data_IF_186607002566
#
_entry.id   IF_186607002566
#
_cell.length_a   1.000
_cell.length_b   1.000
_cell.length_c   1.000
_cell.angle_alpha   90.00
_cell.angle_beta   90.00
_cell.angle_gamma   90.00
#
_symmetry.space_group_name_H-M   'P 1'
#
loop_
_entity.id
_entity.type
_entity.pdbx_description
1 polymer ?
#
# COMPACT_ATOMS: atom_id res chain seq x y z
N UNK A 1 12.42 -8.96 -19.47
CA UNK A 1 11.15 -7.66 -19.55
C UNK A 1 10.86 -7.65 -17.90
N UNK A 2 10.72 -8.75 -17.70
CA UNK A 2 10.02 -8.40 -15.38
C UNK A 2 10.89 -8.01 -15.09
N UNK A 3 12.35 -8.26 -14.78
CA UNK A 3 13.26 -7.97 -13.98
C UNK A 3 13.88 -6.44 -13.76
N UNK A 4 13.73 -6.16 -15.21
CA UNK A 4 13.80 -4.64 -15.41
C UNK A 4 12.39 -3.83 -15.44
N UNK A 5 11.46 -4.26 -15.42
CA UNK A 5 10.47 -3.12 -15.05
C UNK A 5 10.17 -3.21 -13.57
N UNK A 6 10.64 -4.10 -13.04
CA UNK A 6 10.49 -4.19 -11.51
C UNK A 6 11.62 -3.68 -10.80
N UNK A 7 12.69 -3.92 -11.60
CA UNK A 7 14.14 -3.10 -10.92
C UNK A 7 13.82 -1.46 -11.19
N UNK A 8 13.29 -1.09 -12.13
CA UNK A 8 12.51 0.94 -12.11
C UNK A 8 11.53 1.33 -11.37
N UNK A 9 10.75 0.27 -11.08
CA UNK A 9 9.18 0.92 -11.00
C UNK A 9 9.75 0.55 -9.06
N UNK A 10 10.89 -0.63 -8.63
CA UNK A 10 11.25 -0.50 -7.82
C UNK A 10 12.07 1.46 -6.79
N UNK A 11 12.79 1.38 -7.69
CA UNK A 11 13.53 2.90 -7.88
C UNK A 11 12.29 4.21 -7.32
N UNK A 12 11.30 3.92 -8.68
CA UNK A 12 10.67 5.12 -8.12
C UNK A 12 9.39 5.35 -6.84
N UNK A 13 9.48 4.05 -6.60
CA UNK A 13 8.48 3.63 -5.55
C UNK A 13 9.04 4.24 -3.95
N UNK A 14 10.70 3.81 -4.03
CA UNK A 14 11.72 4.05 -2.96
C UNK A 14 11.77 5.80 -2.82
N UNK A 15 12.12 6.36 -4.02
CA UNK A 15 11.93 7.98 -4.14
C UNK A 15 11.28 8.81 -2.45
N UNK A 16 9.64 8.69 -2.54
CA UNK A 16 9.37 9.49 -1.73
C UNK A 16 9.90 9.05 -0.07
N UNK A 17 9.92 7.62 -0.34
CA UNK A 17 10.70 7.38 1.08
C UNK A 17 11.84 8.11 2.20
N UNK A 18 12.43 8.02 0.56
CA UNK A 18 14.35 8.34 0.92
C UNK A 18 13.87 10.49 1.22
N UNK A 19 12.96 10.48 0.23
CA UNK A 19 12.45 11.88 0.52
C UNK A 19 12.10 12.62 2.16
N UNK A 20 10.90 11.48 2.45
CA UNK A 20 10.40 11.99 3.84
C UNK A 20 11.70 11.51 4.87
N UNK A 21 12.71 10.73 4.74
CA UNK A 21 13.83 10.36 5.85
C UNK A 21 14.89 11.42 5.46
N UNK A 22 15.05 12.47 4.02
CA UNK A 22 16.00 13.03 4.04
C UNK A 22 15.65 14.73 4.65
N UNK A 23 14.07 14.54 4.48
CA UNK A 23 13.06 15.82 5.11
C UNK A 23 13.25 15.84 6.69
N UNK A 24 12.92 14.68 7.20
CA UNK A 24 12.17 14.74 8.50
C UNK A 24 14.03 14.50 9.36
N UNK A 25 15.30 14.09 8.55
CA UNK A 25 16.42 14.55 9.01
C UNK A 25 17.06 16.05 8.96
N UNK A 26 16.77 17.11 7.96
CA UNK A 26 16.66 17.82 7.93
C UNK A 26 16.41 18.68 8.94
N UNK A 27 14.78 18.24 9.23
CA UNK A 27 14.28 18.93 10.42
C UNK A 27 14.43 18.68 11.60
N UNK A 28 15.44 17.63 11.98
CA UNK A 28 16.44 17.47 13.38
C UNK A 28 17.95 18.06 13.38
N UNK A 29 18.11 18.82 12.55
CA UNK A 29 19.43 19.53 11.84
C UNK A 29 20.42 18.67 11.62
N UNK A 30 20.47 17.33 11.46
CA UNK A 30 21.52 16.71 11.02
C UNK A 30 21.63 16.78 8.97
N UNK A 31 23.22 16.98 9.09
CA UNK A 31 23.51 17.55 7.68
C UNK A 31 23.71 15.77 7.01
N UNK A 32 22.84 15.88 5.61
CA UNK A 32 22.86 14.37 4.94
C UNK A 32 24.17 14.70 4.28
N UNK A 33 25.17 14.14 4.32
CA UNK A 33 26.40 13.54 3.50
C UNK A 33 26.07 12.59 2.75
N UNK A 34 27.10 12.30 1.94
CA UNK A 34 26.91 11.33 0.94
C UNK A 34 26.90 9.78 1.74
N UNK A 35 27.86 9.58 3.12
CA UNK A 35 27.99 8.62 3.38
C UNK A 35 27.33 8.21 4.15
N UNK A 36 26.21 9.35 4.99
CA UNK A 36 25.20 9.21 5.64
C UNK A 36 23.56 8.56 4.49
N UNK A 37 23.81 9.04 3.38
CA UNK A 37 22.91 8.75 2.43
C UNK A 37 23.17 7.37 2.15
N UNK A 38 24.29 6.91 1.89
CA UNK A 38 24.65 4.98 1.54
C UNK A 38 23.96 4.41 3.10
N UNK A 39 23.85 4.98 3.66
CA UNK A 39 23.97 4.32 5.45
C UNK A 39 22.35 3.93 5.38
N UNK A 40 21.83 5.18 5.35
CA UNK A 40 19.86 5.26 5.48
C UNK A 40 19.60 4.27 4.25
N UNK A 41 20.07 4.40 3.48
CA UNK A 41 19.10 3.70 1.66
C UNK A 41 20.01 2.25 1.90
N UNK A 42 21.06 1.65 2.03
CA UNK A 42 21.59 0.44 2.41
C UNK A 42 20.63 -0.59 3.54
N UNK A 43 20.62 0.61 5.08
CA UNK A 43 20.02 -0.56 6.34
C UNK A 43 18.30 -0.65 5.42
N UNK A 44 17.82 0.68 4.63
CA UNK A 44 16.43 0.40 4.51
C UNK A 44 16.13 -0.84 3.27
N UNK A 45 17.35 -1.04 2.23
CA UNK A 45 17.05 -2.08 1.69
C UNK A 45 17.30 -3.76 2.26
N UNK A 46 18.04 -3.66 3.20
CA UNK A 46 18.33 -4.93 4.23
C UNK A 46 17.38 -5.52 5.26
N UNK A 47 16.66 -4.01 5.50
CA UNK A 47 15.76 -4.26 6.67
C UNK A 47 14.27 -4.83 5.67
N UNK A 48 14.08 -4.51 4.11
CA UNK A 48 12.69 -4.93 3.00
C UNK A 48 13.27 -6.65 2.85
N UNK A 49 14.50 -6.26 3.02
CA UNK A 49 14.89 -7.43 2.44
C UNK A 49 14.55 -9.01 3.55
N UNK A 50 14.98 -8.34 4.50
CA UNK A 50 15.37 -9.20 6.03
C UNK A 50 13.59 -9.56 5.96
N UNK A 51 13.05 -8.90 5.81
CA UNK A 51 11.07 -8.75 6.03
C UNK A 51 10.70 -9.73 4.89
N UNK A 52 11.19 -9.70 3.62
CA UNK A 52 10.61 -10.67 2.63
C UNK A 52 11.17 -11.83 2.94
N UNK A 53 12.47 -12.15 3.55
CA UNK A 53 12.60 -13.70 3.32
C UNK A 53 11.84 -14.11 5.10
N UNK A 54 11.58 -13.38 5.53
CA UNK A 54 10.75 -13.76 6.93
C UNK A 54 9.43 -14.41 6.79
N UNK A 55 8.51 -13.58 5.83
CA UNK A 55 7.37 -13.35 6.23
C UNK A 55 6.72 -14.14 4.58
N UNK A 56 6.38 -15.40 4.94
CA UNK A 56 6.27 -16.44 3.70
C UNK A 56 5.02 -16.49 3.41
N UNK A 57 4.01 -15.63 4.11
CA UNK A 57 2.27 -15.04 3.37
C UNK A 57 3.12 -13.96 2.78
N UNK A 58 3.79 -13.20 2.07
CA UNK A 58 3.78 -11.76 1.55
C UNK A 58 2.67 -11.35 0.50
N UNK A 59 1.89 -12.44 -0.38
CA UNK A 59 1.29 -12.01 -1.29
C UNK A 59 0.06 -11.76 -0.74
N UNK A 60 -0.48 -12.86 0.62
CA UNK A 60 -1.58 -12.15 1.63
C UNK A 60 -1.54 -10.96 2.19
N UNK A 61 -0.55 -10.72 3.00
CA UNK A 61 -0.06 -9.38 3.78
C UNK A 61 -0.28 -8.52 2.50
N UNK A 62 0.14 -8.42 1.23
CA UNK A 62 0.11 -7.39 0.55
C UNK A 62 -1.48 -7.09 -0.18
N UNK A 63 -2.03 -8.22 -0.33
CA UNK A 63 -3.69 -8.03 -0.70
C UNK A 63 -4.17 -7.18 0.79
N UNK A 64 -3.94 -7.60 1.74
CA UNK A 64 -4.62 -6.94 2.95
C UNK A 64 -3.98 -5.50 2.56
N UNK A 65 -2.34 -5.10 2.63
CA UNK A 65 -2.54 -3.62 2.69
C UNK A 65 -3.00 -3.14 1.44
N UNK A 66 -2.97 -4.07 0.39
CA UNK A 66 -3.84 -3.54 -0.89
C UNK A 66 -5.23 -3.14 -0.73
N UNK A 67 -6.13 -3.68 -0.14
CA UNK A 67 -7.57 -3.73 0.13
C UNK A 67 -7.56 -2.81 1.52
N UNK A 68 -7.15 -2.29 2.02
CA UNK A 68 -6.99 -1.64 3.36
C UNK A 68 -6.85 0.13 2.73
N UNK A 69 -5.11 0.25 1.88
CA UNK A 69 -4.86 1.08 1.78
C UNK A 69 -5.32 1.55 0.26
N UNK A 70 -4.83 0.94 -0.74
CA UNK A 70 -5.73 1.41 -2.19
C UNK A 70 -6.95 0.96 -2.44
N UNK A 71 -7.98 0.45 -1.56
CA UNK A 71 -9.36 -0.03 -1.79
C UNK A 71 -9.73 1.21 -1.91
N UNK A 72 -9.59 2.06 -0.59
CA UNK A 72 -10.62 3.40 -0.70
C UNK A 72 -10.22 4.55 -0.94
N UNK A 73 -8.83 4.55 -1.81
CA UNK A 73 -8.26 5.67 -2.07
C UNK A 73 -8.39 6.14 -3.34
N UNK A 74 -8.19 4.45 -4.47
CA UNK A 74 -9.07 4.55 -5.57
C UNK A 74 -10.20 3.85 -6.09
N UNK A 75 -10.89 3.66 -5.47
CA UNK A 75 -12.08 2.62 -6.15
C UNK A 75 -13.67 3.43 -5.66
N UNK A 76 -13.56 3.78 -4.01
CA UNK A 76 -15.08 4.71 -3.54
C UNK A 76 -14.55 5.79 -3.19
N UNK A 77 -13.62 6.38 -2.82
CA UNK A 77 -12.84 8.03 -2.35
C UNK A 77 -13.29 8.66 -3.62
N UNK A 78 -12.90 8.27 -4.96
CA UNK A 78 -13.32 9.39 -5.88
C UNK A 78 -15.22 9.43 -6.12
N UNK A 79 -15.93 8.89 -5.99
CA UNK A 79 -17.11 8.50 -5.86
C UNK A 79 -17.74 9.23 -4.79
N UNK A 80 -17.03 9.30 -3.49
CA UNK A 80 -17.23 10.07 -2.57
C UNK A 80 -17.39 11.26 -2.60
N UNK A 81 -16.37 11.96 -3.02
CA UNK A 81 -15.63 13.42 -3.55
C UNK A 81 -16.35 13.84 -3.99
N UNK A 82 -16.68 12.95 -5.40
CA UNK A 82 -18.08 13.52 -6.40
C UNK A 82 -19.26 13.46 -6.38
N UNK A 83 -19.66 13.02 -5.37
CA UNK A 83 -20.95 13.04 -4.82
C UNK A 83 -20.87 14.52 -3.69
N UNK A 84 -20.27 14.86 -3.10
CA UNK A 84 -19.76 15.63 -2.16
C UNK A 84 -19.63 17.02 -2.66
N UNK A 85 -19.15 17.34 -3.49
CA UNK A 85 -18.65 18.76 -4.76
C UNK A 85 -19.87 18.96 -6.03
N UNK A 86 -20.49 17.55 -6.65
CA UNK A 86 -21.90 17.91 -7.25
C UNK A 86 -22.98 18.23 -7.03
N UNK A 87 -22.94 17.71 -5.06
CA UNK A 87 -24.47 17.34 -5.02
C UNK A 87 -25.57 17.52 -5.79
N UNK A 88 -25.47 16.73 -6.82
CA UNK A 88 -26.41 15.98 -8.11
C UNK A 88 -27.87 15.21 -7.05
N UNK A 89 -28.89 15.81 -8.17
CA UNK A 89 -29.91 16.07 -7.63
C UNK A 89 -30.17 14.26 -7.32
N UNK A 90 -31.07 13.54 -6.92
CA UNK A 90 -31.15 11.90 -6.57
C UNK A 90 -32.12 11.84 -7.35
N UNK A 91 -32.69 12.41 -8.04
CA UNK A 91 -33.26 11.92 -9.51
C UNK A 91 -32.71 11.66 -10.58
N UNK A 92 -31.52 11.62 -10.45
CA UNK A 92 -30.32 11.81 -11.87
C UNK A 92 -29.58 10.46 -11.30
N UNK A 93 -29.26 9.63 -12.50
CA UNK A 93 -29.00 8.26 -13.02
C UNK A 93 -27.40 8.23 -12.29
N UNK A 94 -26.94 9.31 -12.38
CA UNK A 94 -25.41 9.71 -12.05
C UNK A 94 -25.24 9.07 -10.23
N UNK A 95 -26.19 10.24 -9.61
CA UNK A 95 -26.56 10.02 -8.22
C UNK A 95 -26.36 8.58 -7.42
N UNK A 96 -27.16 7.42 -8.44
CA UNK A 96 -27.25 6.17 -8.12
C UNK A 96 -26.32 5.28 -8.65
N UNK A 97 -25.65 5.15 -9.77
CA UNK A 97 -25.03 5.10 -9.99
C UNK A 97 -23.19 5.59 -9.16
N UNK A 98 -23.08 6.24 -8.92
CA UNK A 98 -21.99 6.50 -7.91
C UNK A 98 -22.65 6.06 -6.83
N UNK A 99 -23.76 5.72 -5.91
CA UNK A 99 -23.80 4.91 -4.54
C UNK A 99 -23.93 3.51 -5.06
N UNK A 100 -24.48 2.81 -6.13
CA UNK A 100 -24.18 1.41 -6.67
C UNK A 100 -22.69 0.89 -6.26
N UNK A 101 -21.59 2.29 -7.21
CA UNK A 101 -20.29 1.88 -7.40
C UNK A 101 -19.49 1.82 -5.50
N UNK A 102 -19.98 3.09 -4.90
CA UNK A 102 -19.62 2.94 -3.59
C UNK A 102 -19.59 1.47 -2.68
N UNK A 103 -20.81 1.26 -3.06
CA UNK A 103 -21.19 -0.14 -2.38
C UNK A 103 -20.56 -1.49 -2.19
N UNK A 104 -20.36 -1.25 -3.92
CA UNK A 104 -20.12 -2.73 -4.32
C UNK A 104 -18.38 -2.61 -4.42
N UNK A 105 -17.51 -1.56 -4.42
CA UNK A 105 -15.93 -1.40 -4.13
C UNK A 105 -15.51 -0.97 -2.54
N UNK A 106 -16.89 -0.67 -1.34
CA UNK A 106 -16.64 -1.05 -0.31
C UNK A 106 -16.59 -2.58 -0.04
N UNK A 107 -17.70 -3.46 -0.41
CA UNK A 107 -18.08 -4.59 -0.23
C UNK A 107 -16.96 -5.90 -0.71
N UNK A 108 -16.12 -5.33 -1.85
CA UNK A 108 -15.00 -5.86 -2.45
C UNK A 108 -13.85 -5.60 -1.77
N UNK A 109 -13.35 -3.98 -1.22
CA UNK A 109 -12.30 -4.18 -0.38
C UNK A 109 -12.42 -4.90 1.23
N UNK A 110 -13.65 -4.71 1.43
CA UNK A 110 -14.02 -5.83 2.71
C UNK A 110 -13.81 -7.13 2.79
N UNK A 111 -14.21 -7.66 1.65
CA UNK A 111 -13.87 -9.21 1.37
C UNK A 111 -12.30 -9.53 1.10
N UNK A 112 -12.08 -8.57 0.21
CA UNK A 112 -9.96 -9.04 -0.01
C UNK A 112 -9.47 -8.48 1.40
N UNK A 113 -9.89 -7.89 2.14
CA UNK A 113 -9.00 -7.79 3.48
C UNK A 113 -9.41 -9.38 4.45
N UNK A 114 -10.81 -9.49 4.25
CA UNK A 114 -10.91 -10.76 5.30
C UNK A 114 -10.22 -11.79 4.40
N UNK A 115 -10.31 -12.32 3.17
CA UNK A 115 -9.86 -13.31 2.57
C UNK A 115 -8.36 -13.20 2.52
N UNK A 116 -7.68 -11.84 2.51
CA UNK A 116 -6.57 -11.81 2.93
C UNK A 116 -6.20 -12.43 4.07
N UNK A 117 -6.76 -11.85 5.72
CA UNK A 117 -6.46 -12.24 6.41
C UNK A 117 -6.75 -13.80 7.12
N UNK A 118 -7.84 -14.58 6.55
CA UNK A 118 -7.86 -16.31 6.26
C UNK A 118 -6.62 -15.95 6.06
N UNK A 119 -5.98 -15.92 4.59
CA UNK A 119 -4.46 -16.78 4.06
C UNK A 119 -3.55 -16.46 4.83
N UNK A 120 -3.43 -15.49 5.26
CA UNK A 120 -2.58 -15.11 6.59
C UNK A 120 -2.90 -16.29 7.76
N UNK A 121 -3.95 -16.45 8.54
CA UNK A 121 -4.50 -17.34 9.48
C UNK A 121 -3.80 -18.63 9.11
N UNK A 122 -4.16 -19.20 7.98
CA UNK A 122 -3.89 -20.54 7.57
C UNK A 122 -2.64 -20.56 7.26
N UNK A 123 -1.92 -19.95 6.85
CA UNK A 123 -0.27 -20.03 6.44
C UNK A 123 0.67 -19.72 7.70
N UNK A 124 -0.09 -18.95 8.26
CA UNK A 124 0.53 -18.87 9.47
C UNK A 124 0.41 -19.84 10.39
N UNK A 125 -0.40 -20.89 10.39
CA UNK A 125 -0.80 -21.96 11.22
C UNK A 125 0.10 -22.92 11.04
N UNK A 126 0.27 -23.29 9.78
CA UNK A 126 1.82 -24.48 9.40
C UNK A 126 3.41 -23.80 9.91
N UNK A 127 3.56 -22.24 9.46
CA UNK A 127 4.56 -21.81 9.54
C UNK A 127 5.44 -22.39 10.84
N UNK A 128 6.97 -22.64 11.00
CA UNK A 128 7.67 -22.74 11.89
C UNK A 128 8.80 -21.49 11.57
N UNK A 129 9.07 -20.74 12.22
CA UNK A 129 9.76 -19.39 12.01
C UNK A 129 11.43 -19.74 11.40
N UNK A 130 11.73 -20.77 12.19
CA UNK A 130 13.47 -21.12 11.83
C UNK A 130 13.54 -22.58 12.04
N UNK A 131 13.02 -24.05 11.47
CA UNK A 131 13.62 -24.99 11.49
C UNK A 131 13.94 -25.57 9.96
#
# INVERSE_FOLDING_TARGET
>A
MVVFHVLGSYQVCQMPVFDMIETLMAKHGVRCTRIFRLIYRSVYVCLTVFIACTIPFFGDLMGFIGAVGTGPTTFWLPSVIWLVIKKPSWRRWDFWASWVIIIICVAVTFLGAIGALRGISVDASGYKFYQ
#
